data_IF_823411899848
#
_entry.id   IF_823411899848
#
_cell.length_a   1.000
_cell.length_b   1.000
_cell.length_c   1.000
_cell.angle_alpha   90.00
_cell.angle_beta   90.00
_cell.angle_gamma   90.00
#
_symmetry.space_group_name_H-M   'P 1'
#
loop_
_entity.id
_entity.type
_entity.pdbx_description
1 polymer ?
#
# COMPACT_ATOMS: atom_id res chain seq x y z
N UNK A 1 15.97 40.35 -46.60
CA UNK A 1 16.06 39.03 -44.88
C UNK A 1 14.46 39.60 -44.20
N UNK A 2 13.60 39.15 -43.43
CA UNK A 2 14.02 38.26 -42.30
C UNK A 2 12.87 36.90 -41.82
N UNK A 3 12.25 36.53 -42.53
CA UNK A 3 11.49 35.20 -41.98
C UNK A 3 12.06 34.01 -41.45
N UNK A 4 13.27 33.72 -42.55
CA UNK A 4 13.75 32.59 -41.96
C UNK A 4 14.82 32.80 -40.50
N UNK A 5 14.87 34.08 -40.36
CA UNK A 5 15.68 34.26 -39.65
C UNK A 5 14.79 34.12 -38.14
N UNK A 6 13.29 34.69 -38.37
CA UNK A 6 12.39 34.53 -36.94
C UNK A 6 12.18 33.04 -36.82
N UNK A 7 11.87 32.64 -37.74
CA UNK A 7 11.58 30.80 -37.74
C UNK A 7 12.48 30.37 -37.15
N UNK A 8 13.88 30.62 -37.52
CA UNK A 8 15.03 30.19 -36.52
C UNK A 8 15.25 30.71 -35.27
N UNK A 9 15.19 31.41 -34.97
CA UNK A 9 14.76 32.49 -33.48
C UNK A 9 13.75 31.60 -32.89
N UNK A 10 12.71 31.55 -33.39
CA UNK A 10 11.85 30.57 -32.65
C UNK A 10 11.87 28.95 -32.39
N UNK A 11 12.69 28.51 -33.47
CA UNK A 11 12.87 27.37 -33.24
C UNK A 11 13.76 27.03 -32.19
N UNK A 12 14.93 28.03 -32.20
CA UNK A 12 16.23 27.81 -31.31
C UNK A 12 15.40 28.06 -29.56
N UNK A 13 14.76 28.93 -29.66
CA UNK A 13 13.72 29.24 -28.17
C UNK A 13 12.98 27.73 -27.70
N UNK A 14 11.93 27.07 -29.02
CA UNK A 14 11.10 26.20 -28.61
C UNK A 14 12.37 24.82 -27.95
N UNK A 15 13.63 24.83 -29.16
CA UNK A 15 14.45 23.95 -28.54
C UNK A 15 15.22 24.10 -26.96
N UNK A 16 15.62 25.33 -26.50
CA UNK A 16 15.94 25.89 -25.14
C UNK A 16 14.72 25.30 -24.21
N UNK A 17 13.61 25.78 -24.44
CA UNK A 17 12.22 25.22 -23.53
C UNK A 17 12.45 24.32 -23.54
N UNK A 18 12.13 23.10 -24.34
CA UNK A 18 12.53 21.45 -24.33
C UNK A 18 13.29 21.12 -23.55
N UNK A 19 14.88 21.49 -23.68
CA UNK A 19 15.64 21.42 -22.86
C UNK A 19 15.82 21.93 -21.23
N UNK A 20 15.09 22.87 -21.25
CA UNK A 20 15.00 23.03 -19.67
C UNK A 20 13.84 22.05 -19.42
N UNK A 21 12.83 21.71 -20.03
CA UNK A 21 11.65 21.38 -19.52
C UNK A 21 12.04 19.77 -19.35
N UNK A 22 12.86 18.96 -20.24
CA UNK A 22 13.56 17.87 -20.06
C UNK A 22 14.84 17.26 -19.01
N UNK A 23 15.38 19.10 -18.79
CA UNK A 23 16.21 19.09 -17.45
C UNK A 23 15.18 19.12 -15.90
N UNK A 24 14.40 19.90 -16.40
CA UNK A 24 13.40 19.86 -14.91
C UNK A 24 12.54 18.51 -14.57
N UNK A 25 11.84 17.84 -15.68
CA UNK A 25 11.72 16.37 -15.52
C UNK A 25 12.72 15.43 -15.12
N UNK A 26 13.89 15.76 -15.30
CA UNK A 26 14.96 14.98 -14.78
C UNK A 26 15.30 15.09 -13.10
N UNK A 27 14.90 16.50 -12.99
CA UNK A 27 15.08 16.92 -10.84
C UNK A 27 14.50 16.08 -9.94
N UNK A 28 15.13 15.31 -8.97
CA UNK A 28 14.21 14.42 -8.26
C UNK A 28 14.75 14.69 -6.56
N UNK A 29 15.70 16.56 -6.10
CA UNK A 29 16.00 16.08 -5.28
C UNK A 29 14.74 16.41 -4.32
N UNK A 30 15.16 15.52 -2.90
CA UNK A 30 14.25 15.22 -2.20
C UNK A 30 14.75 16.17 -1.22
N UNK A 31 13.68 16.11 -0.22
CA UNK A 31 13.45 17.42 1.25
C UNK A 31 14.10 16.56 2.12
N UNK A 32 14.23 17.19 3.40
CA UNK A 32 14.62 16.76 4.74
C UNK A 32 13.60 15.43 5.40
N UNK A 33 14.06 14.61 5.70
CA UNK A 33 13.05 13.89 5.83
C UNK A 33 12.80 14.18 7.91
N UNK A 34 11.42 14.24 7.97
CA UNK A 34 10.54 14.90 8.56
C UNK A 34 9.46 13.90 9.51
N UNK A 35 10.09 12.85 9.71
CA UNK A 35 9.23 11.71 10.39
C UNK A 35 8.96 12.03 11.79
N UNK A 36 7.52 12.18 11.58
CA UNK A 36 6.89 11.74 13.24
C UNK A 36 7.68 10.74 14.11
N UNK A 37 9.10 10.51 15.17
CA UNK A 37 9.36 9.32 15.39
C UNK A 37 8.72 9.31 16.80
N UNK A 38 7.85 9.60 17.07
CA UNK A 38 6.96 9.34 18.54
C UNK A 38 6.57 7.52 18.31
N UNK A 39 6.62 7.59 19.60
CA UNK A 39 6.09 6.15 20.11
C UNK A 39 5.12 6.04 20.42
N UNK A 40 4.55 4.91 19.62
CA UNK A 40 3.26 4.30 19.55
C UNK A 40 2.32 3.92 20.85
N UNK A 41 1.41 4.26 21.53
CA UNK A 41 0.96 3.32 22.47
C UNK A 41 0.51 2.10 21.78
N UNK A 42 0.88 0.70 22.69
CA UNK A 42 0.64 -0.49 22.81
C UNK A 42 -0.77 -0.92 23.59
N UNK A 43 -1.46 -1.23 22.78
CA UNK A 43 -2.52 -2.06 23.42
C UNK A 43 -2.40 -3.77 23.18
N UNK A 44 -2.13 -4.16 24.50
CA UNK A 44 -1.85 -5.65 24.36
C UNK A 44 -3.04 -6.18 24.93
N UNK A 45 -3.27 -7.49 24.56
CA UNK A 45 -4.82 -8.72 24.72
C UNK A 45 -3.95 -9.71 25.27
N UNK A 46 -4.76 -10.43 25.58
CA UNK A 46 -4.12 -11.80 26.41
C UNK A 46 -2.83 -12.01 27.53
N UNK A 47 -2.97 -13.31 27.11
CA UNK A 47 -1.47 -13.60 28.18
C UNK A 47 0.24 -13.77 27.28
N UNK A 48 0.94 -13.23 27.66
CA UNK A 48 2.48 -13.64 26.89
C UNK A 48 2.66 -15.15 27.02
N UNK A 49 3.02 -16.11 25.38
CA UNK A 49 3.03 -17.36 25.26
C UNK A 49 3.75 -17.89 24.49
N UNK A 50 4.18 -19.31 24.03
CA UNK A 50 5.08 -19.99 23.14
C UNK A 50 3.98 -20.17 21.27
N UNK A 51 2.93 -20.18 21.43
CA UNK A 51 1.86 -20.03 20.48
C UNK A 51 2.08 -18.33 19.93
N UNK A 52 2.78 -17.72 20.10
CA UNK A 52 2.78 -16.42 19.03
C UNK A 52 1.67 -15.74 18.94
N UNK A 53 1.25 -14.71 18.45
CA UNK A 53 0.71 -13.45 18.41
C UNK A 53 0.32 -12.33 17.15
N UNK A 54 -0.71 -11.88 17.35
CA UNK A 54 -1.12 -11.16 16.26
C UNK A 54 -0.64 -9.66 16.72
N UNK A 55 -0.07 -9.27 15.57
CA UNK A 55 0.79 -7.89 16.13
C UNK A 55 0.03 -7.04 14.78
N UNK A 56 -0.56 -6.15 15.40
CA UNK A 56 -1.17 -5.18 14.25
C UNK A 56 -0.85 -3.56 14.15
N UNK A 57 -0.05 -2.79 13.29
CA UNK A 57 0.59 -1.40 13.75
C UNK A 57 -0.77 -0.97 12.31
N UNK A 58 -0.95 -0.34 13.34
CA UNK A 58 -2.30 1.21 12.50
C UNK A 58 -1.35 2.55 12.26
N UNK A 59 -1.07 2.62 11.26
CA UNK A 59 -0.22 3.81 10.31
C UNK A 59 -0.67 5.05 9.96
N UNK A 60 0.40 6.09 10.48
CA UNK A 60 -0.05 7.46 9.98
C UNK A 60 1.37 7.44 8.88
N UNK A 61 0.92 8.01 7.33
CA UNK A 61 1.64 7.73 6.44
C UNK A 61 1.66 9.21 5.88
N UNK A 62 2.38 9.54 5.65
CA UNK A 62 2.56 11.08 4.97
C UNK A 62 3.44 10.72 3.72
N UNK A 63 2.81 11.66 2.74
CA UNK A 63 3.86 12.01 1.21
C UNK A 63 4.83 12.02 1.98
N UNK A 64 5.87 12.37 2.87
CA UNK A 64 7.47 12.50 3.26
C UNK A 64 7.80 10.69 2.78
N UNK A 65 6.88 9.75 3.62
CA UNK A 65 7.32 8.67 3.78
C UNK A 65 7.47 7.69 2.11
N UNK A 66 6.88 8.16 1.41
CA UNK A 66 6.72 7.74 0.08
C UNK A 66 7.52 8.36 -0.79
N UNK A 67 9.16 9.10 -0.45
CA UNK A 67 9.77 9.70 -1.23
C UNK A 67 10.43 8.80 -1.98
N UNK A 68 11.02 7.81 -0.93
CA UNK A 68 11.90 6.74 -0.97
C UNK A 68 11.39 5.31 -0.23
N UNK A 69 11.67 4.02 -0.98
CA UNK A 69 11.25 2.99 -0.29
C UNK A 69 11.90 2.59 0.87
N UNK A 70 13.15 2.96 1.04
CA UNK A 70 13.72 3.43 2.43
C UNK A 70 12.99 3.56 3.36
N UNK A 71 12.54 5.03 3.28
CA UNK A 71 11.81 5.91 3.91
C UNK A 71 10.70 5.20 4.13
N UNK A 72 9.59 4.49 3.81
CA UNK A 72 8.85 3.47 4.04
C UNK A 72 9.27 2.41 5.15
N UNK A 73 10.35 1.95 4.34
CA UNK A 73 11.05 0.29 5.11
C UNK A 73 11.50 1.47 6.72
N UNK A 74 11.90 2.45 6.92
CA UNK A 74 12.51 2.88 8.23
C UNK A 74 11.27 3.41 9.14
N UNK A 75 10.38 4.03 8.48
CA UNK A 75 8.77 4.09 9.26
C UNK A 75 8.35 2.83 10.00
N UNK A 76 7.96 1.57 9.11
CA UNK A 76 8.13 0.69 9.80
C UNK A 76 8.83 -0.21 10.71
N UNK A 77 10.14 0.26 10.85
CA UNK A 77 11.07 -0.42 10.86
C UNK A 77 11.40 0.56 12.59
N UNK A 78 10.75 1.36 12.67
CA UNK A 78 10.89 2.39 13.85
C UNK A 78 9.31 1.65 14.65
N UNK A 79 8.61 1.16 14.27
CA UNK A 79 7.45 0.68 14.86
C UNK A 79 7.74 -1.37 15.27
N UNK A 80 8.16 -1.36 14.58
CA UNK A 80 8.87 -3.19 14.85
C UNK A 80 9.98 -3.07 15.87
N UNK A 81 11.24 -1.91 15.80
CA UNK A 81 11.64 -1.47 16.59
C UNK A 81 11.11 -1.60 18.18
N UNK A 82 10.44 -0.43 18.17
CA UNK A 82 9.36 -0.34 19.49
C UNK A 82 8.71 -2.38 19.99
N UNK A 83 8.00 -2.32 18.90
CA UNK A 83 7.56 -3.74 19.53
C UNK A 83 8.41 -4.91 20.20
N UNK A 84 10.03 -4.91 19.37
CA UNK A 84 11.08 -5.77 20.27
C UNK A 84 11.71 -5.43 21.58
N UNK A 85 11.67 -4.02 21.24
CA UNK A 85 11.95 -3.32 22.53
C UNK A 85 11.09 -3.75 24.42
N UNK A 86 9.94 -4.11 23.87
CA UNK A 86 8.41 -4.51 24.47
C UNK A 86 8.56 -6.25 24.59
N UNK A 87 9.30 -7.28 23.62
CA UNK A 87 9.32 -8.40 23.86
C UNK A 87 8.13 -8.87 23.00
N UNK A 88 7.23 -8.24 22.29
CA UNK A 88 6.32 -8.62 21.69
C UNK A 88 6.53 -9.46 20.07
N UNK A 89 7.73 -9.58 19.97
CA UNK A 89 8.33 -10.19 18.52
C UNK A 89 9.02 -11.42 18.98
N UNK A 90 8.39 -12.80 18.08
CA UNK A 90 8.87 -13.89 17.86
C UNK A 90 8.95 -14.46 16.63
N UNK A 91 9.18 -15.93 16.62
CA UNK A 91 9.41 -16.38 15.36
C UNK A 91 7.78 -16.64 14.78
N UNK A 92 7.31 -16.95 16.12
CA UNK A 92 5.28 -17.23 15.57
C UNK A 92 4.53 -15.95 15.43
N UNK A 93 5.69 -14.61 15.57
CA UNK A 93 4.67 -13.34 15.44
C UNK A 93 4.26 -13.11 14.31
N UNK A 94 2.75 -13.23 13.94
CA UNK A 94 2.22 -12.13 12.68
C UNK A 94 1.90 -10.61 12.73
N UNK A 95 2.69 -9.74 12.12
CA UNK A 95 3.04 -8.58 11.87
C UNK A 95 1.96 -8.34 10.62
N UNK A 96 0.76 -7.64 11.26
CA UNK A 96 -0.40 -7.09 10.03
C UNK A 96 -0.22 -5.80 9.85
N UNK A 97 0.02 -5.08 8.71
CA UNK A 97 -0.13 -3.78 8.45
C UNK A 97 -1.35 -3.37 7.56
N UNK A 98 -1.62 -2.40 7.72
CA UNK A 98 -2.72 -1.74 7.27
C UNK A 98 -2.99 -1.86 5.81
N UNK A 99 -4.19 -1.30 4.44
CA UNK A 99 -4.41 -1.59 3.85
C UNK A 99 -3.83 -0.45 2.87
N UNK A 100 -3.33 0.01 1.68
CA UNK A 100 -3.30 0.80 0.56
C UNK A 100 -1.74 0.99 1.28
N UNK A 101 -0.90 0.59 1.72
CA UNK A 101 0.41 1.05 2.47
C UNK A 101 1.69 0.52 1.28
N UNK A 102 1.21 -0.63 0.35
CA UNK A 102 2.01 -0.41 -0.78
C UNK A 102 1.51 0.19 -1.84
N UNK A 103 0.53 0.87 -1.99
CA UNK A 103 0.12 1.29 -3.27
C UNK A 103 0.62 3.22 -3.38
N UNK A 104 0.74 3.67 -2.16
CA UNK A 104 1.27 5.08 -1.91
C UNK A 104 2.90 4.74 -2.59
N UNK A 105 3.94 3.78 -2.53
CA UNK A 105 4.79 3.60 -3.28
C UNK A 105 4.71 3.92 -5.42
N UNK A 106 3.78 4.82 -5.80
CA UNK A 106 3.60 4.78 -7.04
C UNK A 106 4.45 6.02 -6.95
N UNK A 107 4.71 6.62 -5.99
CA UNK A 107 5.06 8.37 -5.10
C UNK A 107 6.58 8.32 -4.90
N UNK A 108 7.04 7.21 -4.91
CA UNK A 108 8.50 7.08 -5.28
C UNK A 108 9.37 7.25 -6.19
N UNK A 109 10.68 8.29 -5.90
CA UNK A 109 11.56 8.53 -6.64
C UNK A 109 10.55 9.94 -7.65
N UNK A 110 8.75 10.05 -7.35
CA UNK A 110 8.60 11.03 -8.11
C UNK A 110 9.02 12.54 -7.27
N UNK A 111 8.80 13.16 -8.34
CA UNK A 111 9.39 15.15 -7.65
C UNK A 111 8.57 15.88 -6.03
N UNK A 112 9.10 16.48 -5.86
CA UNK A 112 8.63 17.23 -4.81
C UNK A 112 7.27 17.88 -4.99
N UNK A 113 6.68 18.20 -6.22
CA UNK A 113 5.43 18.68 -6.17
C UNK A 113 4.10 17.56 -5.94
N UNK A 114 4.51 16.30 -6.62
CA UNK A 114 3.94 14.92 -6.66
C UNK A 114 3.90 15.00 -4.74
N UNK A 115 4.42 14.80 -4.46
CA UNK A 115 4.69 14.81 -2.80
C UNK A 115 3.70 15.90 -1.70
N UNK A 116 3.88 17.27 -2.21
CA UNK A 116 3.12 18.16 -1.91
C UNK A 116 1.93 18.64 -2.27
N UNK A 117 0.91 17.80 -3.19
CA UNK A 117 -0.05 17.89 -3.85
C UNK A 117 -1.19 17.46 -2.69
N UNK A 118 -1.88 18.10 -2.23
CA UNK A 118 -2.88 17.27 -0.90
C UNK A 118 -4.28 17.01 -1.67
N UNK A 119 -4.09 16.28 -3.12
CA UNK A 119 -4.69 15.37 -3.88
C UNK A 119 -4.72 14.37 -4.16
N UNK A 120 -5.35 13.49 -4.76
CA UNK A 120 -4.89 12.21 -5.62
C UNK A 120 -4.77 12.75 -6.83
N UNK A 121 -5.89 13.28 -7.14
CA UNK A 121 -5.62 14.18 -8.58
C UNK A 121 -4.58 15.25 -9.06
N UNK A 122 -4.24 15.85 -8.01
CA UNK A 122 -3.34 16.93 -8.19
C UNK A 122 -1.30 15.83 -8.39
N UNK A 123 -1.26 15.16 -7.66
CA UNK A 123 -0.27 14.28 -7.50
C UNK A 123 0.01 13.51 -9.11
N UNK A 124 -1.70 13.13 -9.16
CA UNK A 124 -1.17 12.20 -10.56
C UNK A 124 -1.34 13.30 -11.52
N UNK A 125 -1.28 14.46 -11.47
CA UNK A 125 -1.34 15.74 -12.27
C UNK A 125 0.29 15.80 -12.47
N UNK A 126 0.88 16.17 -11.66
CA UNK A 126 2.00 16.27 -11.75
C UNK A 126 2.94 15.52 -11.73
N UNK A 127 2.67 13.76 -12.00
CA UNK A 127 3.09 13.02 -12.29
C UNK A 127 3.58 12.33 -13.99
N UNK A 128 1.90 13.07 -14.32
CA UNK A 128 1.66 12.69 -15.88
C UNK A 128 2.77 14.40 -16.43
N UNK A 129 3.21 14.73 -15.83
CA UNK A 129 3.76 16.09 -16.08
C UNK A 129 5.11 16.03 -16.49
N UNK A 130 5.47 15.28 -15.01
CA UNK A 130 7.08 14.46 -15.25
C UNK A 130 7.47 13.31 -15.88
N UNK A 131 6.52 12.91 -16.44
CA UNK A 131 6.56 11.58 -17.04
C UNK A 131 6.11 11.53 -18.49
N UNK A 132 6.57 12.26 -19.18
CA UNK A 132 5.82 12.53 -20.56
C UNK A 132 5.80 11.91 -21.39
N UNK A 133 7.25 10.89 -21.34
CA UNK A 133 7.18 9.26 -22.35
C UNK A 133 5.97 8.14 -22.14
N UNK A 134 6.28 7.77 -20.47
CA UNK A 134 5.24 7.25 -20.31
C UNK A 134 3.61 7.58 -20.42
N UNK A 135 3.27 8.46 -19.99
CA UNK A 135 2.26 9.70 -20.13
C UNK A 135 1.59 9.37 -21.59
N UNK A 136 2.39 9.47 -22.91
CA UNK A 136 2.15 9.44 -24.11
C UNK A 136 2.05 8.24 -24.57
N UNK A 137 2.73 7.04 -23.98
CA UNK A 137 2.42 5.81 -24.19
C UNK A 137 1.22 5.40 -23.92
N UNK A 138 0.50 5.56 -22.64
CA UNK A 138 -0.66 5.74 -21.73
C UNK A 138 -1.91 5.69 -22.57
N UNK A 139 -1.94 6.97 -23.22
CA UNK A 139 -2.71 7.82 -23.64
C UNK A 139 -2.93 7.13 -25.08
N UNK A 140 -1.93 6.15 -25.75
CA UNK A 140 -2.16 5.56 -27.23
C UNK A 140 -3.09 4.08 -26.80
N UNK A 141 -3.18 3.36 -25.47
CA UNK A 141 -3.47 2.32 -24.93
C UNK A 141 -4.80 2.24 -24.51
N UNK A 142 -5.57 2.98 -23.59
CA UNK A 142 -6.54 2.85 -22.89
C UNK A 142 -8.03 3.70 -23.14
N UNK A 143 -9.17 3.04 -23.40
CA UNK A 143 -10.54 3.64 -23.05
C UNK A 143 -11.42 3.53 -22.08
N UNK A 144 -10.94 4.11 -20.52
CA UNK A 144 -11.33 4.34 -19.24
C UNK A 144 -11.74 5.33 -18.61
N UNK A 145 -12.81 5.59 -17.77
CA UNK A 145 -13.27 6.44 -17.26
C UNK A 145 -12.61 7.51 -16.44
N UNK A 146 -11.81 7.06 -15.16
CA UNK A 146 -10.83 7.36 -14.57
C UNK A 146 -9.40 7.68 -15.20
N UNK A 147 -9.03 7.59 -16.38
CA UNK A 147 -7.74 7.53 -17.06
C UNK A 147 -6.53 7.90 -16.38
N UNK A 148 -6.40 8.91 -15.43
CA UNK A 148 -4.81 9.25 -14.71
C UNK A 148 -4.94 8.67 -13.84
N UNK A 149 -5.28 7.93 -13.09
CA UNK A 149 -5.21 7.18 -11.46
C UNK A 149 -4.49 5.57 -12.33
N UNK A 150 -5.42 5.22 -13.63
CA UNK A 150 -5.43 3.86 -14.05
C UNK A 150 -3.76 4.10 -14.57
N UNK A 151 -3.77 4.96 -15.28
CA UNK A 151 -1.71 5.22 -15.87
C UNK A 151 -0.99 5.50 -15.54
N UNK A 152 -1.45 6.01 -14.26
CA UNK A 152 0.21 6.66 -13.13
C UNK A 152 0.61 4.94 -12.94
N UNK A 153 -0.76 4.15 -12.02
CA UNK A 153 -0.38 3.32 -11.41
C UNK A 153 0.34 2.14 -12.24
N UNK A 154 -0.34 1.86 -13.72
CA UNK A 154 0.36 1.29 -14.63
C UNK A 154 1.88 1.50 -15.08
N UNK A 155 2.03 2.79 -15.22
CA UNK A 155 3.40 3.46 -15.72
C UNK A 155 4.21 2.50 -14.56
N UNK A 156 3.83 2.79 -13.08
CA UNK A 156 4.88 2.35 -12.41
C UNK A 156 4.91 1.51 -11.35
N UNK A 157 4.14 0.92 -11.93
CA UNK A 157 3.59 -1.16 -11.70
C UNK A 157 4.56 -1.81 -11.63
N UNK A 158 5.54 -1.69 -12.39
CA UNK A 158 6.84 -2.70 -12.04
C UNK A 158 7.53 -2.26 -10.81
N UNK A 159 8.31 -0.75 -10.75
CA UNK A 159 8.85 -0.67 -10.37
C UNK A 159 8.04 -0.41 -7.99
N UNK A 160 6.75 -0.75 -8.55
CA UNK A 160 5.69 -0.69 -7.01
C UNK A 160 6.05 -2.21 -6.52
N UNK A 161 5.56 -2.92 -7.48
CA UNK A 161 5.87 -4.88 -7.10
C UNK A 161 7.14 -4.56 -6.82
N UNK A 162 8.09 -4.55 -7.33
CA UNK A 162 9.63 -4.57 -6.55
C UNK A 162 9.78 -3.94 -4.96
N UNK A 163 9.50 -2.73 -4.98
CA UNK A 163 9.24 -2.01 -3.84
C UNK A 163 8.99 -2.64 -2.89
N UNK A 164 7.77 -2.78 -3.02
CA UNK A 164 6.92 -3.62 -2.06
C UNK A 164 7.27 -5.10 -1.66
N UNK A 165 7.77 -5.66 -2.56
CA UNK A 165 8.51 -6.65 -2.21
C UNK A 165 10.13 -6.64 -1.63
N UNK A 166 10.47 -5.59 -1.88
CA UNK A 166 12.08 -5.36 -1.20
C UNK A 166 12.17 -4.93 0.53
N UNK A 167 10.81 -3.50 0.63
CA UNK A 167 10.54 -3.13 1.90
C UNK A 167 9.81 -4.22 2.66
N UNK A 168 8.65 -4.72 2.38
CA UNK A 168 8.09 -5.66 3.27
C UNK A 168 8.81 -7.00 3.94
N UNK A 169 9.50 -7.30 2.82
CA UNK A 169 10.36 -8.91 2.85
C UNK A 169 11.29 -8.50 3.34
N UNK A 170 12.16 -7.49 3.60
CA UNK A 170 13.21 -6.99 4.21
C UNK A 170 12.72 -6.68 5.53
N UNK A 171 11.92 -6.54 5.87
CA UNK A 171 11.37 -6.21 7.36
C UNK A 171 10.81 -7.23 7.79
N UNK A 172 9.99 -8.13 7.30
CA UNK A 172 9.67 -9.83 7.79
C UNK A 172 11.34 -10.74 7.94
N UNK A 173 12.03 -10.29 7.77
CA UNK A 173 13.55 -10.60 7.45
C UNK A 173 14.41 -9.84 8.58
N UNK A 174 14.30 -8.82 8.46
CA UNK A 174 15.04 -8.15 9.82
C UNK A 174 14.67 -7.98 11.28
N UNK A 175 13.34 -8.70 11.11
CA UNK A 175 12.69 -8.90 12.26
C UNK A 175 12.21 -10.26 12.70
N UNK A 176 12.52 -11.25 11.84
CA UNK A 176 12.74 -12.65 11.87
C UNK A 176 10.83 -12.89 12.44
N UNK A 177 10.17 -12.31 11.62
CA UNK A 177 8.34 -12.64 11.92
C UNK A 177 7.53 -13.21 10.38
N UNK A 178 6.31 -13.47 10.69
CA UNK A 178 5.62 -13.51 9.42
C UNK A 178 5.11 -12.51 9.25
N UNK A 179 5.38 -11.75 8.25
CA UNK A 179 4.57 -10.35 8.03
C UNK A 179 3.40 -10.19 6.88
N UNK A 180 1.98 -9.87 7.10
CA UNK A 180 1.16 -9.68 5.72
C UNK A 180 1.53 -7.90 6.04
N UNK A 181 1.78 -8.03 4.68
CA UNK A 181 2.64 -6.56 3.85
C UNK A 181 1.53 -5.69 3.85
N UNK A 182 -0.15 -5.66 4.59
CA UNK A 182 -0.72 -4.68 4.15
C UNK A 182 -1.63 -4.94 2.56
N UNK A 183 -1.67 -4.04 1.49
CA UNK A 183 -2.22 -4.43 0.45
C UNK A 183 -1.47 -3.07 -0.72
N UNK A 184 -1.40 -3.62 -1.84
CA UNK A 184 -1.12 -2.88 -2.91
C UNK A 184 -1.96 -2.83 -4.00
N UNK A 185 -2.09 -1.96 -4.98
CA UNK A 185 -2.89 -2.22 -6.66
C UNK A 185 -2.02 -2.14 -7.53
N UNK A 186 -2.18 -3.00 -8.04
CA UNK A 186 -1.06 -3.04 -9.62
C UNK A 186 -2.12 -3.49 -10.84
N UNK A 187 -1.74 -3.94 -11.57
CA UNK A 187 -2.31 -3.95 -12.92
C UNK A 187 -2.05 -5.49 -13.28
N UNK A 188 -3.12 -6.54 -13.28
CA UNK A 188 -3.24 -7.98 -13.19
C UNK A 188 -2.12 -8.91 -12.72
N UNK A 189 -2.14 -8.57 -11.19
CA UNK A 189 -0.63 -8.77 -10.59
C UNK A 189 -0.46 -10.81 -10.32
N UNK A 190 0.10 -11.31 -10.40
CA UNK A 190 0.58 -12.17 -10.47
C UNK A 190 1.98 -12.91 -9.46
N UNK A 191 2.10 -13.49 -9.04
CA UNK A 191 3.57 -14.28 -7.88
C UNK A 191 3.87 -15.25 -9.21
N UNK A 192 4.89 -14.85 -9.55
CA UNK A 192 6.00 -16.30 -10.52
C UNK A 192 6.89 -15.96 -9.63
N UNK A 193 7.42 -17.29 -9.87
CA UNK A 193 9.17 -17.81 -8.95
C UNK A 193 9.35 -16.98 -7.72
N UNK A 194 8.30 -16.66 -6.79
CA UNK A 194 8.34 -16.13 -5.34
C UNK A 194 8.94 -13.83 -5.84
N UNK A 195 8.26 -13.87 -7.37
CA UNK A 195 8.60 -12.41 -7.67
C UNK A 195 7.16 -11.76 -7.73
N UNK A 196 6.21 -10.61 -7.52
CA UNK A 196 5.22 -10.08 -7.84
C UNK A 196 5.81 -9.29 -8.94
N UNK A 197 5.03 -9.42 -10.29
CA UNK A 197 5.22 -9.32 -11.56
C UNK A 197 3.69 -8.48 -11.23
N UNK A 198 3.58 -7.21 -11.92
CA UNK A 198 2.52 -6.55 -12.81
C UNK A 198 2.53 -6.94 -14.22
N UNK A 199 1.16 -7.38 -14.57
CA UNK A 199 0.80 -8.32 -15.90
C UNK A 199 0.25 -6.53 -16.76
N UNK A 200 -0.36 -7.02 -17.47
CA UNK A 200 -1.39 -6.29 -18.50
C UNK A 200 -2.85 -6.68 -18.29
N UNK A 201 -3.74 -5.82 -17.76
CA UNK A 201 -5.04 -5.62 -17.27
C UNK A 201 -5.87 -4.85 -16.57
N UNK A 202 -6.97 -4.91 -16.08
CA UNK A 202 -7.38 -4.28 -14.91
C UNK A 202 -6.60 -4.15 -13.35
N UNK A 203 -6.49 -3.01 -12.85
CA UNK A 203 -6.01 -3.06 -11.70
C UNK A 203 -6.68 -3.79 -10.83
N UNK A 204 -6.27 -4.40 -10.23
CA UNK A 204 -6.63 -5.55 -8.66
C UNK A 204 -5.75 -4.96 -7.61
N UNK A 205 -6.40 -5.43 -6.39
CA UNK A 205 -5.70 -4.61 -5.05
C UNK A 205 -5.44 -6.61 -4.50
N UNK A 206 -4.36 -6.70 -3.64
CA UNK A 206 -3.65 -7.56 -3.53
C UNK A 206 -2.31 -7.50 -1.82
N UNK A 207 -2.72 -8.43 -1.34
CA UNK A 207 -1.84 -8.88 -0.21
C UNK A 207 -1.03 -9.58 -0.16
N UNK A 208 0.45 -9.35 0.03
CA UNK A 208 1.74 -10.54 -0.22
C UNK A 208 1.72 -10.68 1.65
N UNK A 209 1.77 -12.40 1.79
CA UNK A 209 2.26 -12.74 3.13
C UNK A 209 4.27 -12.97 2.84
N UNK A 210 4.74 -12.58 3.49
CA UNK A 210 6.48 -12.39 4.13
C UNK A 210 6.68 -13.66 4.71
N UNK A 211 7.59 -15.23 4.57
CA UNK A 211 7.61 -15.14 5.55
C UNK A 211 8.75 -14.51 6.67
N UNK A 212 9.65 -15.18 7.77
CA UNK A 212 10.56 -14.78 8.51
C UNK A 212 11.67 -14.62 7.51
N UNK A 213 12.00 -15.57 6.55
CA UNK A 213 12.71 -15.32 5.53
C UNK A 213 13.01 -13.90 4.21
N UNK A 214 12.02 -13.57 4.72
CA UNK A 214 11.64 -12.74 3.82
C UNK A 214 11.42 -12.85 2.18
N UNK A 215 10.45 -13.93 2.19
CA UNK A 215 10.15 -14.80 0.80
C UNK A 215 9.24 -14.64 0.80
N UNK A 216 7.79 -14.27 -0.03
CA UNK A 216 7.08 -14.64 -0.79
C UNK A 216 6.25 -16.12 0.26
N UNK A 217 5.37 -15.62 0.89
CA UNK A 217 4.53 -17.18 1.87
C UNK A 217 3.07 -17.54 1.49
N UNK A 218 2.51 -18.34 0.63
CA UNK A 218 1.48 -18.62 0.15
C UNK A 218 0.78 -17.61 -1.49
N UNK A 219 -0.16 -17.93 -1.95
CA UNK A 219 -0.66 -17.05 -3.03
C UNK A 219 -1.42 -15.52 -2.52
N UNK A 220 -1.15 -14.63 -3.62
CA UNK A 220 -1.76 -13.58 -3.71
C UNK A 220 -2.79 -13.62 -2.91
N UNK A 221 -3.49 -12.73 -1.71
CA UNK A 221 -4.64 -12.73 -1.81
C UNK A 221 -5.23 -11.67 -2.19
N UNK A 222 -6.65 -11.37 -2.85
CA UNK A 222 -6.92 -10.41 -3.80
C UNK A 222 -8.40 -10.18 -2.82
N UNK A 223 -8.39 -9.14 -3.06
CA UNK A 223 -9.51 -8.04 -2.46
C UNK A 223 -10.65 -8.48 -3.41
N UNK A 224 -11.86 -8.83 -2.99
CA UNK A 224 -13.03 -9.66 -3.63
C UNK A 224 -14.17 -8.22 -3.66
N UNK A 225 -14.16 -7.97 -2.44
CA UNK A 225 -15.40 -6.63 -1.94
C UNK A 225 -14.72 -5.08 -2.22
N UNK A 226 -15.47 -4.78 -3.53
CA UNK A 226 -14.55 -3.23 -3.76
C UNK A 226 -16.20 -2.43 -3.07
N UNK A 227 -15.32 -1.26 -2.72
CA UNK A 227 -15.79 0.22 -2.42
C UNK A 227 -16.45 0.93 -3.61
N UNK A 228 -17.11 1.77 -3.68
CA UNK A 228 -18.18 3.08 -5.13
C UNK A 228 -16.87 2.92 -5.20
N UNK A 229 -15.96 3.96 -4.39
CA UNK A 229 -15.01 4.62 -4.97
C UNK A 229 -13.57 3.75 -5.97
N UNK A 230 -13.26 2.44 -5.25
CA UNK A 230 -12.38 1.72 -5.86
C UNK A 230 -12.65 0.96 -7.31
N UNK A 231 -14.08 0.21 -7.37
CA UNK A 231 -14.83 0.43 -8.43
C UNK A 231 -14.71 1.15 -10.02
N UNK A 232 -14.33 2.54 -9.56
CA UNK A 232 -13.42 3.21 -10.50
C UNK A 232 -11.97 3.43 -11.15
N UNK A 233 -11.32 2.47 -10.42
CA UNK A 233 -9.88 2.79 -10.86
C UNK A 233 -9.90 0.80 -10.98
N UNK A 234 -10.22 -0.12 -10.21
CA UNK A 234 -9.46 -1.08 -9.96
C UNK A 234 -10.97 -2.06 -10.09
N UNK A 235 -10.82 -3.79 -10.60
CA UNK A 235 -11.92 -4.98 -10.69
C UNK A 235 -11.38 -5.56 -9.89
N UNK A 236 -12.58 -6.53 -9.16
CA UNK A 236 -12.30 -7.44 -8.42
C UNK A 236 -12.28 -8.78 -9.30
N UNK A 237 -11.17 -9.50 -9.20
CA UNK A 237 -11.21 -10.89 -10.00
C UNK A 237 -12.69 -11.69 -9.51
N UNK A 238 -12.73 -11.95 -11.15
CA UNK A 238 -14.12 -13.32 -11.01
C UNK A 238 -14.06 -14.53 -10.23
N UNK A 239 -13.06 -15.15 -10.39
CA UNK A 239 -12.78 -16.25 -9.40
C UNK A 239 -11.33 -16.13 -8.72
N UNK A 240 -10.99 -15.15 -7.69
CA UNK A 240 -10.67 -15.33 -6.53
C UNK A 240 -11.05 -16.35 -5.18
N UNK A 241 -10.29 -17.41 -4.98
CA UNK A 241 -10.14 -18.24 -3.79
C UNK A 241 -9.10 -17.70 -3.03
N UNK A 242 -9.88 -17.24 -2.16
CA UNK A 242 -8.92 -16.42 -0.82
C UNK A 242 -8.18 -17.87 -0.18
N UNK A 243 -6.93 -18.04 -0.12
CA UNK A 243 -6.20 -19.65 0.36
C UNK A 243 -5.70 -19.13 2.06
N UNK A 244 -5.95 -20.17 2.62
CA UNK A 244 -5.41 -20.41 3.87
C UNK A 244 -3.63 -20.15 3.80
N UNK A 245 -3.05 -19.39 4.24
CA UNK A 245 -1.85 -19.23 4.30
C UNK A 245 -1.13 -20.10 5.67
N UNK A 246 -0.25 -21.18 5.49
CA UNK A 246 0.46 -22.29 6.09
C UNK A 246 1.25 -21.31 7.57
N UNK A 247 1.13 -20.78 8.38
CA UNK A 247 2.43 -20.17 8.90
C UNK A 247 2.74 -20.79 10.42
N UNK A 248 3.50 -20.20 11.78
CA UNK A 248 4.10 -20.69 12.55
C UNK A 248 3.30 -20.96 13.61
N UNK A 249 2.07 -20.06 13.28
CA UNK A 249 1.38 -19.56 14.62
C UNK A 249 0.01 -20.36 14.05
N UNK A 250 -0.23 -20.98 12.76
CA UNK A 250 -1.42 -21.52 12.48
C UNK A 250 -1.58 -21.18 11.13
N UNK A 251 -3.44 -21.70 10.69
CA UNK A 251 -3.58 -21.81 9.31
C UNK A 251 -4.17 -19.91 9.52
N UNK A 252 -3.58 -19.37 8.61
CA UNK A 252 -4.10 -17.80 8.64
C UNK A 252 -4.89 -17.75 7.16
N UNK A 253 -6.10 -16.74 7.48
CA UNK A 253 -7.22 -16.43 6.70
C UNK A 253 -6.42 -14.53 6.52
N UNK A 254 -6.22 -13.91 5.58
CA UNK A 254 -6.19 -12.77 5.32
C UNK A 254 -7.04 -12.13 4.50
N UNK A 255 -7.61 -10.88 4.72
CA UNK A 255 -8.63 -10.15 4.17
C UNK A 255 -8.44 -8.91 3.79
N UNK A 256 -8.76 -8.42 2.90
CA UNK A 256 -8.22 -6.88 2.44
C UNK A 256 -9.96 -5.42 2.69
N UNK A 257 -10.04 -4.72 3.63
CA UNK A 257 -10.58 -3.84 3.61
C UNK A 257 -12.04 -4.32 3.82
N UNK A 258 -12.96 -4.12 2.88
CA UNK A 258 -14.22 -4.57 3.09
C UNK A 258 -14.64 -6.54 3.18
N UNK A 259 -13.75 -6.55 2.53
CA UNK A 259 -13.48 -8.39 2.56
C UNK A 259 -14.11 -8.75 4.10
N UNK A 260 -13.59 -7.85 5.15
CA UNK A 260 -13.62 -8.26 6.43
C UNK A 260 -15.19 -8.59 7.05
N UNK A 261 -15.97 -7.90 6.21
CA UNK A 261 -17.35 -7.87 6.46
C UNK A 261 -17.81 -9.31 6.17
N UNK A 262 -17.20 -10.10 4.88
CA UNK A 262 -17.51 -11.47 5.26
C UNK A 262 -18.04 -12.61 5.62
N UNK A 263 -19.12 -13.14 5.94
CA UNK A 263 -19.59 -14.17 6.78
C UNK A 263 -19.04 -15.39 7.12
N UNK A 264 -18.73 -16.34 5.76
CA UNK A 264 -18.20 -17.27 5.72
C UNK A 264 -16.56 -17.27 5.87
N UNK A 265 -15.96 -17.94 6.65
CA UNK A 265 -14.59 -18.31 7.05
C UNK A 265 -14.24 -19.16 6.04
N UNK A 266 -12.89 -19.31 6.10
CA UNK A 266 -12.76 -21.28 5.72
C UNK A 266 -13.02 -21.66 6.23
N UNK A 267 -12.82 -23.09 6.17
CA UNK A 267 -13.55 -24.21 7.29
C UNK A 267 -12.50 -24.66 8.18
N UNK A 268 -11.21 -23.88 7.58
CA UNK A 268 -9.74 -24.56 8.26
C UNK A 268 -9.29 -23.76 9.16
N UNK A 269 -9.31 -22.20 8.78
CA UNK A 269 -8.95 -21.10 8.83
C UNK A 269 -8.54 -21.35 10.72
N UNK A 270 -7.79 -20.95 11.55
CA UNK A 270 -7.27 -20.97 13.05
C UNK A 270 -7.18 -19.50 13.15
N UNK A 271 -6.91 -18.62 12.39
CA UNK A 271 -6.39 -17.06 12.84
C UNK A 271 -6.91 -16.27 11.51
N UNK A 272 -7.27 -15.15 11.91
CA UNK A 272 -8.39 -14.04 10.74
C UNK A 272 -7.20 -12.76 11.19
N UNK A 273 -6.92 -12.08 9.71
CA UNK A 273 -6.27 -11.00 9.63
C UNK A 273 -7.34 -10.33 9.02
N UNK A 274 -7.34 -8.93 9.20
CA UNK A 274 -8.17 -7.84 8.11
C UNK A 274 -7.26 -6.67 8.21
N UNK A 275 -6.49 -6.67 6.62
CA UNK A 275 -5.89 -5.32 6.47
C UNK A 275 -6.93 -4.17 6.28
N UNK A 276 -7.39 -3.62 6.66
CA UNK A 276 -8.27 -2.16 6.47
C UNK A 276 -8.26 -0.90 6.01
N UNK A 277 -8.54 -0.33 5.65
CA UNK A 277 -8.39 1.19 5.48
C UNK A 277 -9.96 2.03 6.34
N UNK A 278 -9.24 1.78 7.27
CA UNK A 278 -10.14 3.37 8.05
C UNK A 278 -11.54 3.17 8.61
N UNK A 279 -11.99 3.39 9.73
CA UNK A 279 -13.34 3.26 10.79
C UNK A 279 -14.58 3.41 10.03
N UNK A 280 -14.48 4.50 8.53
CA UNK A 280 -15.68 4.47 8.23
C UNK A 280 -15.47 4.15 6.26
N UNK A 281 -15.59 3.11 6.29
CA UNK A 281 -15.79 2.97 4.31
C UNK A 281 -17.32 3.00 4.10
N UNK A 282 -16.97 3.47 3.30
CA UNK A 282 -18.69 4.43 2.64
C UNK A 282 -19.46 2.99 2.01
N UNK A 283 -20.25 2.33 2.02
CA UNK A 283 -21.82 1.99 1.97
C UNK A 283 -20.75 0.85 0.35
N UNK A 284 -20.98 0.11 -0.15
CA UNK A 284 -21.84 -1.17 0.75
C UNK A 284 -20.80 -1.94 1.61
N UNK A 285 -19.52 -1.43 2.24
CA UNK A 285 -18.99 -1.56 3.42
C UNK A 285 -19.13 -1.63 4.36
N UNK A 286 -20.67 -1.65 4.92
CA UNK A 286 -21.11 -1.72 6.49
C UNK A 286 -20.52 -2.72 7.58
N UNK A 287 -20.17 -1.91 8.71
CA UNK A 287 -19.80 -2.12 9.87
C UNK A 287 -21.05 -2.79 10.50
N UNK A 288 -22.37 -3.19 9.87
CA UNK A 288 -23.51 -3.87 10.42
C UNK A 288 -23.06 -5.92 10.43
N UNK A 289 -23.06 -6.27 11.26
CA UNK A 289 -22.63 -7.61 11.60
C UNK A 289 -21.96 -8.61 10.85
N UNK A 290 -20.69 -7.97 10.74
CA UNK A 290 -19.56 -9.07 10.89
C UNK A 290 -19.69 -9.74 11.99
N UNK A 291 -20.10 -11.35 11.54
CA UNK A 291 -19.89 -12.42 12.31
C UNK A 291 -18.60 -12.40 13.22
N UNK A 292 -18.77 -11.94 14.57
CA UNK A 292 -17.28 -12.63 15.41
C UNK A 292 -17.09 -13.83 15.08
N UNK A 293 -15.60 -14.12 14.27
CA UNK A 293 -15.37 -15.41 13.69
C UNK A 293 -15.17 -16.06 15.34
N UNK A 294 -15.35 -17.06 15.36
CA UNK A 294 -14.61 -17.97 16.88
C UNK A 294 -13.18 -18.23 16.86
N UNK A 295 -12.32 -17.72 15.66
CA UNK A 295 -10.96 -17.82 15.49
C UNK A 295 -10.18 -16.38 16.25
N UNK A 296 -8.79 -16.39 16.99
CA UNK A 296 -8.28 -14.99 17.02
C UNK A 296 -8.67 -14.22 15.89
N UNK A 297 -8.94 -13.06 15.97
CA UNK A 297 -9.10 -12.23 15.42
C UNK A 297 -8.38 -10.72 14.85
N UNK A 298 -7.60 -10.34 14.17
CA UNK A 298 -7.02 -8.98 14.55
C UNK A 298 -7.15 -8.44 13.22
N UNK A 299 -7.59 -6.48 13.19
CA UNK A 299 -8.07 -6.39 12.45
C UNK A 299 -7.31 -4.76 12.33
N UNK A 300 -6.41 -4.51 11.50
CA UNK A 300 -5.43 -3.08 11.50
C UNK A 300 -5.88 -2.46 10.62
N UNK A 301 -5.90 -0.87 11.21
CA UNK A 301 -6.62 0.33 10.28
C UNK A 301 -5.69 1.18 9.38
N UNK A 302 -5.51 1.53 8.85
CA UNK A 302 -4.87 2.88 8.17
C UNK A 302 -5.72 4.08 8.71
N UNK A 303 -5.27 5.14 9.64
CA UNK A 303 -5.64 6.05 10.09
C UNK A 303 -5.47 7.36 9.04
N UNK A 304 -4.40 7.34 8.38
CA UNK A 304 -4.19 8.20 7.13
C UNK A 304 -3.29 7.51 6.30
N UNK A 305 -4.18 8.09 5.21
CA UNK A 305 -2.82 7.77 3.88
C UNK A 305 -2.90 8.63 3.37
N UNK A 306 -1.95 9.36 2.54
CA UNK A 306 -1.45 10.65 1.65
C UNK A 306 -2.55 10.58 0.70
N UNK A 307 -2.60 11.93 -0.04
CA UNK A 307 -3.62 11.80 -0.79
C UNK A 307 -5.01 11.81 -1.07
N UNK A 308 -5.37 10.98 0.18
CA UNK A 308 -6.98 10.45 0.07
C UNK A 308 -7.13 9.42 -0.38
N UNK A 309 -6.28 8.43 -0.91
CA UNK A 309 -6.14 7.05 -1.62
C UNK A 309 -7.28 6.55 -1.86
N UNK A 310 -7.70 5.85 -0.47
CA UNK A 310 -8.85 5.55 -0.57
C UNK A 310 -10.60 6.14 -0.69
N UNK A 311 -10.38 7.53 -0.86
CA UNK A 311 -11.42 7.99 -0.73
C UNK A 311 -11.19 8.98 -2.17
N UNK A 312 -12.10 10.31 -2.58
CA UNK A 312 -12.28 10.75 -3.65
C UNK A 312 -11.29 11.46 -3.61
N UNK A 313 -10.83 11.30 -4.97
CA UNK A 313 -9.50 11.67 -5.11
C UNK A 313 -9.06 13.46 -6.16
N UNK A 314 -10.47 13.77 -5.79
CA UNK A 314 -10.83 15.13 -5.47
C UNK A 314 -10.47 16.42 -4.31
N UNK A 315 -10.93 15.38 -2.78
CA UNK A 315 -10.56 15.92 -1.77
C UNK A 315 -9.33 15.87 -0.88
N UNK A 316 -9.05 16.75 -0.22
CA UNK A 316 -7.57 16.45 0.75
C UNK A 316 -7.96 15.06 1.29
N UNK A 317 -6.76 14.63 1.96
CA UNK A 317 -6.95 13.65 3.55
C UNK A 317 -7.69 14.86 4.22
N UNK A 318 -8.55 14.06 4.94
CA UNK A 318 -9.40 14.88 6.42
C UNK A 318 -7.98 14.00 7.28
N UNK A 319 -7.77 15.02 8.42
CA UNK A 319 -7.09 14.29 9.51
C UNK A 319 -7.71 14.33 10.56
N UNK A 320 -8.87 13.44 11.02
CA UNK A 320 -9.50 12.95 12.18
C UNK A 320 -8.24 13.58 13.40
N UNK A 321 -8.60 14.71 13.93
CA UNK A 321 -8.22 15.12 15.14
C UNK A 321 -8.40 13.88 16.15
N UNK A 322 -7.50 13.44 17.07
CA UNK A 322 -7.77 12.97 18.13
C UNK A 322 -7.47 11.18 18.28
N UNK A 323 -6.99 10.37 17.13
CA UNK A 323 -7.53 9.00 17.25
C UNK A 323 -5.23 8.85 17.37
N UNK A 324 -5.20 8.11 18.28
CA UNK A 324 -3.33 8.29 17.91
C UNK A 324 -3.01 7.17 17.13
N UNK A 325 -2.81 6.73 16.51
CA UNK A 325 -1.58 5.60 15.70
C UNK A 325 -1.62 4.80 17.26
N UNK A 326 -0.92 4.03 16.47
CA UNK A 326 -0.98 2.33 17.88
C UNK A 326 -0.55 0.95 17.11
N UNK A 327 -0.16 0.58 18.24
CA UNK A 327 0.10 -1.31 17.97
C UNK A 327 -0.61 -1.91 18.77
N UNK A 328 -1.46 -2.79 18.15
CA UNK A 328 -2.30 -3.17 18.87
C UNK A 328 -1.92 -5.14 19.29
N UNK A 329 -1.51 -6.02 20.21
CA UNK A 329 -1.10 -6.91 19.86
C UNK A 329 -2.12 -7.45 20.91
N UNK A 330 -2.29 -9.02 20.18
CA UNK A 330 -3.28 -10.37 20.58
C UNK A 330 -2.09 -11.40 20.79
N UNK A 331 -2.42 -11.64 21.77
CA UNK A 331 -1.16 -13.15 22.56
C UNK A 331 -2.21 -14.40 22.28
N UNK A 332 -1.99 -15.06 21.29
CA UNK A 332 -2.71 -16.53 21.17
C UNK A 332 -2.65 -17.28 22.25
N UNK A 333 -3.86 -18.13 22.20
CA UNK A 333 -4.12 -18.95 23.11
C UNK A 333 -2.88 -20.25 23.06
N UNK A 334 -2.75 -20.69 24.37
CA UNK A 334 -1.78 -22.28 24.49
C UNK A 334 -2.75 -23.16 23.67
N UNK A 335 -2.04 -24.07 23.01
CA UNK A 335 -2.43 -25.12 22.30
C UNK A 335 -3.20 -26.19 23.35
#
# INVERSE_FOLDING_TARGET
MPTHSKFFALALIGLAALILYLDWTGDRRSGPLLSDLRTLPIQSQGKPGTAGNLLGIEARLLPADYQDAQRLHLRFATYLDQARKEGLLNERTLVVLPEHVGTGLFAVDEKPEVQQARTLRDAMQWMALSNPWGYLRALLDHQGRDRRTEAVLKIKADQMARDYQTVFGGLAKTYGVTLVAGSIVLPEPRLTDGRLVAGSGPLRQVSLTFSRDGTPLGPLQYKEQLSRYERRYSEAPADAQNTLIQTPAGRLAVRIGCDGDRRALEADAELLVITGAGKALPPPCSNDQAATPDVPTLRVSTFELPWNLVGSPRRPTRHPRGEPVRITNLWLPEP
#
